data_IF_693521504204
#
_entry.id   IF_693521504204
#
_cell.length_a   1.000
_cell.length_b   1.000
_cell.length_c   1.000
_cell.angle_alpha   90.00
_cell.angle_beta   90.00
_cell.angle_gamma   90.00
#
_symmetry.space_group_name_H-M   'P 1'
#
loop_
_entity.id
_entity.type
_entity.pdbx_description
1 polymer ?
#
# COMPACT_ATOMS: atom_id res chain seq x y z
N UNK A 1 46.97 65.82 26.87
CA UNK A 1 47.88 65.23 26.35
C UNK A 1 47.36 63.13 26.48
N UNK A 2 46.58 62.95 26.47
CA UNK A 2 45.73 62.05 27.09
C UNK A 2 44.87 61.40 26.42
N UNK A 3 44.24 61.78 25.18
CA UNK A 3 43.17 61.65 24.49
C UNK A 3 43.01 61.12 23.28
N UNK A 4 43.92 60.01 22.96
CA UNK A 4 44.13 59.46 21.51
C UNK A 4 44.12 57.99 21.28
N UNK A 5 44.19 57.60 22.59
CA UNK A 5 43.99 55.55 22.87
C UNK A 5 43.15 54.76 22.74
N UNK A 6 41.99 55.72 22.40
CA UNK A 6 41.12 54.49 22.69
C UNK A 6 40.03 54.45 21.47
N UNK A 7 40.17 54.58 20.31
CA UNK A 7 39.51 54.35 19.18
C UNK A 7 39.97 53.60 18.31
N UNK A 8 41.25 52.53 18.19
CA UNK A 8 41.29 51.22 17.21
C UNK A 8 41.22 49.97 17.79
N UNK A 9 39.96 49.74 18.52
CA UNK A 9 39.45 48.61 18.80
C UNK A 9 38.41 47.92 18.79
N UNK A 10 37.70 48.25 17.79
CA UNK A 10 36.11 48.04 17.32
C UNK A 10 35.96 47.77 15.65
N UNK A 11 37.05 47.36 15.06
CA UNK A 11 36.36 47.01 13.88
C UNK A 11 36.92 45.54 13.24
N UNK A 12 36.97 44.51 14.46
CA UNK A 12 37.29 42.84 13.71
C UNK A 12 36.24 41.78 14.52
N UNK A 13 35.10 42.08 14.85
CA UNK A 13 34.27 40.75 15.46
C UNK A 13 33.26 40.41 13.97
N UNK A 14 32.66 41.77 12.95
CA UNK A 14 31.80 41.19 12.27
C UNK A 14 32.34 40.09 10.91
N UNK A 15 33.81 39.79 11.25
CA UNK A 15 34.03 39.04 9.95
C UNK A 15 33.76 37.11 9.60
N UNK A 16 34.22 37.45 10.96
CA UNK A 16 34.13 35.56 11.42
C UNK A 16 32.84 34.81 11.95
N UNK A 17 31.63 36.18 12.10
CA UNK A 17 30.32 35.58 12.13
C UNK A 17 29.38 34.90 10.82
N UNK A 18 30.03 35.46 9.65
CA UNK A 18 29.52 35.31 8.54
C UNK A 18 29.83 34.21 8.00
N UNK A 19 30.77 33.70 8.35
CA UNK A 19 31.28 32.19 7.62
C UNK A 19 30.96 30.81 8.42
N UNK A 20 29.81 31.16 9.49
CA UNK A 20 29.89 29.88 10.33
C UNK A 20 28.57 29.87 9.29
N UNK A 21 27.85 30.66 9.35
CA UNK A 21 26.42 30.23 9.00
C UNK A 21 26.17 29.68 7.12
N UNK A 22 27.19 30.05 6.59
CA UNK A 22 27.19 29.07 5.25
C UNK A 22 27.73 27.65 5.31
N UNK A 23 28.14 26.56 6.19
CA UNK A 23 28.54 25.90 6.68
C UNK A 23 27.34 24.70 6.39
N UNK A 24 26.16 25.56 7.11
CA UNK A 24 25.38 24.25 8.19
C UNK A 24 24.27 24.27 6.60
N UNK A 25 24.08 25.17 5.73
CA UNK A 25 22.73 24.66 4.75
C UNK A 25 23.15 24.24 3.40
N UNK A 26 24.81 22.78 3.76
CA UNK A 26 25.14 21.91 2.81
C UNK A 26 24.45 20.67 2.91
N UNK A 27 24.10 20.48 4.47
CA UNK A 27 24.25 19.04 4.51
C UNK A 27 22.38 18.39 4.49
N UNK A 28 21.20 19.22 4.04
CA UNK A 28 20.12 18.55 3.76
C UNK A 28 19.89 18.15 2.32
N UNK A 29 20.42 17.96 1.21
CA UNK A 29 20.30 17.26 -0.02
C UNK A 29 20.49 15.79 0.31
N UNK A 30 21.09 14.92 1.38
CA UNK A 30 20.65 13.64 1.41
C UNK A 30 19.56 12.80 1.70
N UNK A 31 18.74 13.32 2.33
CA UNK A 31 17.62 12.46 2.82
C UNK A 31 16.42 12.46 1.50
N UNK A 32 16.54 13.11 0.59
CA UNK A 32 15.40 13.21 -0.16
C UNK A 32 15.38 11.99 -0.89
N UNK A 33 16.96 11.44 -1.34
CA UNK A 33 17.11 10.69 -2.52
C UNK A 33 16.95 9.21 -2.18
N UNK A 34 16.93 9.02 -0.18
CA UNK A 34 16.68 7.49 0.12
C UNK A 34 14.95 7.49 0.33
N UNK A 35 14.29 8.25 1.07
CA UNK A 35 12.77 8.26 0.65
C UNK A 35 12.02 7.93 -0.88
N UNK A 36 12.43 8.61 -1.91
CA UNK A 36 12.70 7.85 -3.38
C UNK A 36 12.91 6.49 -3.54
N UNK A 37 13.64 5.71 -3.23
CA UNK A 37 14.31 4.65 -3.24
C UNK A 37 13.53 3.61 -2.60
N UNK A 38 12.89 3.77 -1.61
CA UNK A 38 11.89 3.13 -0.45
C UNK A 38 10.91 2.87 -1.03
N UNK A 39 10.35 4.04 -1.66
CA UNK A 39 8.97 3.89 -2.51
C UNK A 39 9.17 2.46 -3.41
N UNK A 40 9.95 2.58 -4.19
CA UNK A 40 10.33 1.68 -5.32
C UNK A 40 10.67 -0.06 -4.78
N UNK A 41 10.88 -0.33 -3.63
CA UNK A 41 11.29 -1.37 -2.91
C UNK A 41 10.17 -1.88 -2.22
N UNK A 42 8.81 -2.36 -3.16
CA UNK A 42 8.02 -3.32 -2.46
C UNK A 42 6.42 -3.42 -3.28
N UNK A 43 6.91 -3.55 -4.53
CA UNK A 43 6.00 -3.89 -5.29
C UNK A 43 6.37 -5.17 -5.80
N UNK A 44 6.34 -6.51 -5.28
CA UNK A 44 6.13 -8.02 -5.61
C UNK A 44 6.34 -7.93 -7.12
N UNK A 45 6.99 -8.21 -8.51
CA UNK A 45 6.70 -8.85 -9.41
C UNK A 45 5.94 -9.52 -9.61
N UNK A 46 4.54 -9.65 -10.40
CA UNK A 46 3.47 -10.44 -10.74
C UNK A 46 4.52 -11.45 -11.79
N UNK A 47 4.35 -12.56 -10.85
CA UNK A 47 4.85 -13.66 -11.65
C UNK A 47 3.92 -14.95 -12.31
N UNK A 48 2.75 -14.45 -12.70
CA UNK A 48 1.89 -15.34 -13.12
C UNK A 48 1.57 -15.15 -14.35
N UNK A 49 1.48 -15.86 -15.54
CA UNK A 49 0.79 -15.31 -16.93
C UNK A 49 -0.50 -14.60 -16.88
N UNK A 50 -0.18 -13.08 -17.58
CA UNK A 50 -1.22 -12.31 -17.83
C UNK A 50 -2.22 -12.97 -18.66
N UNK A 51 -3.88 -13.09 -18.09
CA UNK A 51 -5.39 -13.48 -18.75
C UNK A 51 -5.32 -11.72 -19.42
N UNK A 52 -5.15 -11.95 -20.54
CA UNK A 52 -6.00 -11.34 -21.52
C UNK A 52 -7.60 -11.22 -21.52
N UNK A 53 -8.18 -9.98 -21.97
CA UNK A 53 -9.40 -10.48 -21.65
C UNK A 53 -10.34 -9.64 -20.89
N UNK A 54 -11.73 -9.12 -20.91
CA UNK A 54 -12.69 -9.29 -19.51
C UNK A 54 -12.38 -9.85 -18.87
N UNK A 55 -11.51 -9.82 -17.62
CA UNK A 55 -11.35 -11.05 -16.50
C UNK A 55 -12.80 -11.53 -15.77
N UNK A 56 -13.50 -10.25 -15.91
CA UNK A 56 -14.83 -10.58 -14.83
C UNK A 56 -15.70 -11.32 -15.52
N UNK A 57 -15.59 -11.70 -17.07
CA UNK A 57 -16.09 -12.77 -17.49
C UNK A 57 -16.08 -14.22 -17.09
N UNK A 58 -14.61 -14.21 -16.77
CA UNK A 58 -13.77 -15.66 -16.56
C UNK A 58 -14.23 -16.18 -15.30
N UNK A 59 -14.59 -17.61 -15.01
CA UNK A 59 -14.78 -18.23 -14.40
C UNK A 59 -13.99 -17.70 -12.45
N UNK A 60 -15.02 -17.87 -11.50
CA UNK A 60 -13.92 -17.80 -10.23
C UNK A 60 -13.83 -19.59 -9.57
N UNK A 61 -13.02 -19.49 -9.64
CA UNK A 61 -12.24 -20.96 -9.11
C UNK A 61 -12.14 -20.87 -7.56
N UNK A 62 -12.46 -21.56 -6.57
CA UNK A 62 -12.65 -21.65 -5.26
C UNK A 62 -12.43 -22.70 -4.92
N UNK A 63 -10.78 -22.79 -4.06
CA UNK A 63 -10.53 -23.99 -3.34
C UNK A 63 -10.34 -23.62 -2.00
N UNK A 64 -10.68 -24.44 -0.86
CA UNK A 64 -10.79 -24.23 0.79
C UNK A 64 -11.34 -25.91 1.38
N UNK A 65 -10.95 -25.70 2.41
CA UNK A 65 -10.71 -27.48 3.24
C UNK A 65 -12.20 -27.83 3.48
N UNK A 66 -12.90 -26.63 3.53
CA UNK A 66 -14.41 -26.86 4.04
C UNK A 66 -15.21 -25.48 3.28
N UNK A 67 -16.41 -25.52 2.98
CA UNK A 67 -17.38 -24.83 2.46
C UNK A 67 -19.45 -25.24 3.32
N UNK A 68 -19.21 -24.37 3.53
CA UNK A 68 -21.01 -24.34 4.09
C UNK A 68 -21.79 -23.17 3.91
N UNK A 69 -23.29 -23.34 3.76
CA UNK A 69 -23.76 -22.00 3.21
C UNK A 69 -24.40 -22.52 1.63
N UNK A 70 -25.38 -21.75 1.01
CA UNK A 70 -25.97 -21.71 0.38
C UNK A 70 -25.56 -20.74 -1.28
N UNK A 71 -24.67 -21.38 -1.77
CA UNK A 71 -23.89 -20.11 -3.12
C UNK A 71 -24.70 -20.60 -4.13
N UNK A 72 -24.62 -19.09 -4.92
CA UNK A 72 -24.01 -17.89 -4.66
C UNK A 72 -24.85 -16.95 -3.60
N UNK A 73 -25.74 -17.09 -2.94
CA UNK A 73 -26.42 -16.68 -2.25
C UNK A 73 -25.73 -16.29 -0.64
N UNK A 74 -25.18 -17.29 0.17
CA UNK A 74 -24.76 -17.14 1.01
C UNK A 74 -23.93 -18.17 1.57
N UNK A 75 -22.56 -18.14 1.78
CA UNK A 75 -21.56 -19.08 1.59
C UNK A 75 -20.52 -18.46 2.50
N UNK A 76 -19.94 -19.73 2.95
CA UNK A 76 -18.75 -19.28 4.10
C UNK A 76 -17.47 -20.59 4.02
N UNK A 77 -16.70 -20.33 3.21
CA UNK A 77 -15.40 -21.06 3.41
C UNK A 77 -14.41 -20.52 3.79
N UNK A 78 -13.83 -21.85 4.57
CA UNK A 78 -13.10 -22.09 5.56
C UNK A 78 -11.68 -22.63 5.93
N UNK A 79 -10.18 -22.34 5.88
CA UNK A 79 -8.76 -23.62 5.82
C UNK A 79 -8.55 -22.86 4.60
N UNK A 80 -7.37 -22.57 4.27
CA UNK A 80 -6.75 -22.37 2.90
C UNK A 80 -7.29 -21.69 1.88
N UNK A 81 -8.07 -20.76 2.03
CA UNK A 81 -9.28 -20.71 1.29
C UNK A 81 -8.47 -19.60 0.11
N UNK A 82 -8.68 -20.14 -1.15
CA UNK A 82 -7.98 -19.51 -2.40
C UNK A 82 -8.99 -18.85 -3.78
N UNK A 83 -9.67 -18.11 -3.77
CA UNK A 83 -10.54 -17.61 -4.62
C UNK A 83 -9.26 -17.37 -5.88
N UNK A 84 -9.45 -17.41 -7.01
CA UNK A 84 -9.34 -17.00 -8.26
C UNK A 84 -10.04 -16.47 -9.48
N UNK A 85 -9.34 -15.63 -9.83
CA UNK A 85 -10.80 -15.13 -11.43
C UNK A 85 -9.71 -14.39 -11.83
N UNK A 86 -9.10 -14.85 -13.42
CA UNK A 86 -8.22 -13.95 -14.61
C UNK A 86 -7.32 -13.91 -13.49
N UNK A 87 -6.31 -12.40 -13.43
CA UNK A 87 -5.47 -11.94 -13.13
C UNK A 87 -5.55 -11.93 -11.51
N UNK A 88 -7.04 -11.70 -10.80
CA UNK A 88 -6.79 -11.71 -9.90
C UNK A 88 -7.00 -12.70 -8.88
N UNK A 89 -6.32 -12.88 -7.52
CA UNK A 89 -6.43 -13.88 -6.71
C UNK A 89 -6.06 -13.72 -4.85
N UNK A 90 -7.10 -13.79 -4.36
CA UNK A 90 -7.33 -13.87 -3.06
C UNK A 90 -7.36 -15.03 -2.36
N UNK A 91 -6.10 -14.82 -0.94
CA UNK A 91 -5.66 -15.85 -0.08
C UNK A 91 -6.18 -15.31 1.40
N UNK A 92 -6.99 -16.39 2.22
CA UNK A 92 -7.21 -16.20 3.35
C UNK A 92 -7.52 -17.38 4.20
N UNK A 93 -7.99 -17.07 5.43
CA UNK A 93 -7.74 -18.08 6.60
C UNK A 93 -9.75 -18.63 6.17
N UNK A 94 -10.70 -17.52 6.71
CA UNK A 94 -11.86 -17.77 6.35
C UNK A 94 -12.17 -16.46 4.99
N UNK A 95 -13.46 -16.67 3.89
CA UNK A 95 -14.10 -16.09 2.95
C UNK A 95 -15.39 -16.42 3.16
N UNK A 96 -16.11 -15.07 3.94
CA UNK A 96 -18.01 -15.27 3.70
C UNK A 96 -18.27 -14.70 2.11
N UNK A 97 -19.15 -14.90 1.54
CA UNK A 97 -19.88 -14.46 0.49
C UNK A 97 -21.89 -13.71 0.95
N UNK A 98 -21.48 -13.20 0.73
CA UNK A 98 -23.30 -12.71 0.81
C UNK A 98 -23.67 -11.95 -0.63
N UNK A 99 -24.98 -12.10 -1.07
CA UNK A 99 -25.32 -11.94 -2.27
C UNK A 99 -27.15 -11.60 -1.90
N UNK A 100 -27.10 -10.05 -2.06
CA UNK A 100 -28.51 -9.30 -1.82
C UNK A 100 -29.06 -8.99 -3.25
N UNK A 101 -30.24 -9.31 -3.50
CA UNK A 101 -30.98 -8.35 -4.63
C UNK A 101 -31.44 -7.19 -4.07
N UNK A 102 -31.47 -6.27 -4.38
CA UNK A 102 -32.09 -4.84 -4.30
C UNK A 102 -32.84 -4.23 -5.09
N UNK A 103 -33.79 -3.61 -4.49
CA UNK A 103 -34.95 -3.23 -5.75
C UNK A 103 -34.46 -1.82 -6.48
N UNK A 104 -34.39 -1.99 -7.36
CA UNK A 104 -34.44 -1.05 -8.49
C UNK A 104 -33.01 -1.83 -9.22
N UNK A 105 -32.34 -2.61 -8.88
CA UNK A 105 -31.30 -2.97 -9.45
C UNK A 105 -31.32 -4.56 -10.30
N UNK A 106 -30.96 -4.43 -11.53
CA UNK A 106 -31.17 -5.54 -12.24
C UNK A 106 -30.20 -6.87 -11.80
N UNK A 107 -28.98 -6.63 -11.31
CA UNK A 107 -27.94 -7.79 -11.09
C UNK A 107 -27.93 -7.15 -9.28
N UNK A 108 -27.63 -8.67 -8.72
CA UNK A 108 -27.96 -8.39 -6.98
C UNK A 108 -26.18 -7.79 -6.67
N UNK A 109 -26.39 -7.08 -5.79
CA UNK A 109 -25.48 -7.16 -4.70
C UNK A 109 -24.34 -7.96 -4.53
N UNK A 110 -23.17 -7.95 -4.57
CA UNK A 110 -21.89 -9.24 -3.74
C UNK A 110 -21.56 -8.39 -2.70
N UNK A 111 -21.36 -9.13 -1.59
CA UNK A 111 -20.23 -8.46 -0.70
C UNK A 111 -19.55 -9.69 -0.62
N UNK A 112 -18.17 -9.14 -0.37
CA UNK A 112 -16.80 -10.37 -0.02
C UNK A 112 -16.50 -9.91 1.25
N UNK A 113 -16.25 -11.10 2.45
CA UNK A 113 -15.62 -10.86 3.67
C UNK A 113 -14.62 -11.96 3.68
N UNK A 114 -13.52 -11.13 3.52
CA UNK A 114 -12.55 -11.90 4.02
C UNK A 114 -11.57 -11.89 5.04
N UNK A 115 -11.08 -13.09 5.99
CA UNK A 115 -10.66 -12.63 7.40
C UNK A 115 -9.44 -13.81 7.72
N UNK A 116 -8.33 -13.51 8.37
CA UNK A 116 -7.13 -13.85 8.88
C UNK A 116 -6.43 -13.90 7.19
N UNK A 117 -5.42 -13.58 7.95
CA UNK A 117 -4.18 -13.68 6.63
C UNK A 117 -4.10 -13.54 5.48
N UNK A 118 -5.13 -12.59 5.25
CA UNK A 118 -5.60 -11.58 3.88
C UNK A 118 -3.89 -11.50 3.12
N UNK A 119 -4.35 -12.06 1.62
CA UNK A 119 -3.35 -11.72 1.08
C UNK A 119 -4.23 -11.76 -0.33
N UNK A 120 -4.14 -10.62 -1.44
CA UNK A 120 -4.91 -9.94 -2.55
C UNK A 120 -3.84 -9.83 -3.21
N UNK A 121 -3.87 -10.26 -3.64
CA UNK A 121 -3.03 -9.89 -5.64
C UNK A 121 -3.46 -10.25 -7.13
N UNK A 122 -3.39 -9.02 -7.82
CA UNK A 122 -3.72 -8.95 -9.22
C UNK A 122 -2.29 -8.83 -10.09
N UNK A 123 -2.46 -8.21 -11.05
CA UNK A 123 -1.18 -7.77 -12.39
C UNK A 123 -0.80 -6.21 -11.59
N UNK A 124 -1.96 -5.68 -11.07
CA UNK A 124 -1.26 -4.01 -10.48
C UNK A 124 -1.29 -3.72 -9.30
N UNK A 125 -1.75 -4.43 -8.54
CA UNK A 125 -1.70 -4.55 -6.69
C UNK A 125 -1.93 -5.34 -6.36
N UNK A 126 -0.96 -5.73 -5.03
CA UNK A 126 -0.62 -6.64 -3.85
C UNK A 126 -0.88 -6.14 -2.59
N UNK A 127 -2.02 -6.55 -2.18
CA UNK A 127 -2.10 -6.18 -0.73
C UNK A 127 -2.54 -7.08 0.25
N UNK A 128 -2.05 -7.18 1.58
CA UNK A 128 -1.34 -8.16 2.55
C UNK A 128 -2.36 -7.54 4.39
N UNK A 129 -3.43 -8.26 4.67
CA UNK A 129 -4.08 -7.84 6.20
C UNK A 129 -4.33 -8.91 6.47
N UNK A 130 -5.04 -8.53 8.27
CA UNK A 130 -5.66 -9.18 8.72
C UNK A 130 -7.25 -9.37 8.33
N UNK A 131 -8.08 -8.60 7.79
CA UNK A 131 -8.80 -8.13 6.39
C UNK A 131 -9.07 -7.64 5.82
N UNK A 132 -9.93 -8.42 4.92
CA UNK A 132 -10.69 -7.06 3.97
C UNK A 132 -11.76 -7.35 3.50
N UNK A 133 -12.29 -6.23 2.93
CA UNK A 133 -14.16 -6.62 2.40
C UNK A 133 -14.06 -5.76 0.87
N UNK A 134 -15.17 -6.36 0.14
CA UNK A 134 -15.70 -5.66 -0.78
C UNK A 134 -17.05 -5.60 -1.07
#
# INVERSE_FOLDING_TARGET
>A
MTEQRKKRMKKRIPTLLATLIGSALYSQSGMAADLASQCMLGVPAYNRPLVEGDTNKLPVTINADRAKGDYPDNAVFTGNVDIQQGNSRLQSDEVQLHQKQVDGQPDPVRTVDALGNVHYDDNQVSLKGPKAWS
#
